data_IF_634242122318
#
_entry.id   IF_634242122318
#
_cell.length_a   1.000
_cell.length_b   1.000
_cell.length_c   1.000
_cell.angle_alpha   90.00
_cell.angle_beta   90.00
_cell.angle_gamma   90.00
#
_symmetry.space_group_name_H-M   'P 1'
#
loop_
_entity.id
_entity.type
_entity.pdbx_description
1 polymer ?
#
# COMPACT_ATOMS: atom_id res chain seq x y z
N UNK A 1 -3.84 3.15 -21.48
CA UNK A 1 -4.88 2.46 -20.63
C UNK A 1 -4.17 2.16 -19.18
N UNK A 2 -3.02 1.34 -19.01
CA UNK A 2 -2.41 0.98 -18.02
C UNK A 2 -1.75 2.02 -17.08
N UNK A 3 -1.46 2.82 -17.44
CA UNK A 3 -0.77 4.12 -17.44
C UNK A 3 -1.79 5.05 -15.46
N UNK A 4 -3.13 4.80 -16.02
CA UNK A 4 -4.11 5.28 -15.33
C UNK A 4 -4.39 4.25 -14.17
N UNK A 5 -4.36 3.23 -14.14
CA UNK A 5 -4.79 2.15 -13.38
C UNK A 5 -4.57 2.27 -12.02
N UNK A 6 -3.08 2.40 -11.79
CA UNK A 6 -2.37 2.20 -9.99
C UNK A 6 -3.22 3.80 -9.82
N UNK A 7 -3.35 4.84 -10.33
CA UNK A 7 -4.35 6.19 -9.42
C UNK A 7 -5.56 6.31 -9.48
N UNK A 8 -6.06 5.26 -10.53
CA UNK A 8 -7.51 4.82 -10.28
C UNK A 8 -7.53 4.25 -8.98
N UNK A 9 -7.29 3.23 -8.67
CA UNK A 9 -7.22 2.14 -7.57
C UNK A 9 -6.48 2.97 -6.53
N UNK A 10 -5.72 3.85 -6.66
CA UNK A 10 -4.96 4.28 -5.05
C UNK A 10 -6.16 5.30 -4.75
N UNK A 11 -6.85 6.03 -6.01
CA UNK A 11 -7.93 7.13 -5.35
C UNK A 11 -9.07 6.49 -4.96
N UNK A 12 -9.82 5.24 -5.45
CA UNK A 12 -10.70 4.38 -5.18
C UNK A 12 -10.40 3.81 -3.61
N UNK A 13 -8.97 3.73 -3.07
CA UNK A 13 -8.87 3.14 -2.27
C UNK A 13 -8.87 3.84 -0.54
N UNK A 14 -8.16 5.32 -0.88
CA UNK A 14 -8.12 6.52 -0.08
C UNK A 14 -9.79 7.00 0.16
N UNK A 15 -10.66 6.82 -1.32
CA UNK A 15 -11.82 7.65 -1.06
C UNK A 15 -13.14 6.22 -0.39
N UNK A 16 -12.46 5.38 -0.82
CA UNK A 16 -13.26 4.01 0.10
C UNK A 16 -13.08 4.19 1.42
N UNK A 17 -11.77 4.32 1.98
CA UNK A 17 -11.29 4.03 3.12
C UNK A 17 -11.91 5.37 4.01
N UNK A 18 -12.14 6.78 3.22
CA UNK A 18 -13.07 7.66 3.89
C UNK A 18 -14.54 7.53 4.22
N UNK A 19 -15.19 6.78 3.16
CA UNK A 19 -16.45 6.07 2.99
C UNK A 19 -16.47 5.05 4.05
N UNK A 20 -15.89 4.33 4.39
CA UNK A 20 -15.74 3.01 5.45
C UNK A 20 -16.25 3.87 6.85
N UNK A 21 -15.12 5.00 7.12
CA UNK A 21 -15.25 5.85 8.36
C UNK A 21 -16.40 6.43 8.37
N UNK A 22 -16.96 7.34 7.26
CA UNK A 22 -18.11 7.47 7.07
C UNK A 22 -19.60 6.78 7.48
N UNK A 23 -19.43 5.66 6.90
CA UNK A 23 -20.72 4.33 6.85
C UNK A 23 -20.46 3.78 7.99
N UNK A 24 -19.51 3.90 8.65
CA UNK A 24 -19.34 2.63 10.39
C UNK A 24 -19.68 4.07 11.46
N UNK A 25 -19.51 5.34 11.21
CA UNK A 25 -19.25 5.76 12.64
C UNK A 25 -20.21 5.64 13.30
N UNK A 26 -21.29 5.74 13.11
CA UNK A 26 -22.58 5.66 14.22
C UNK A 26 -22.61 4.23 14.71
N UNK A 27 -22.10 2.94 13.94
CA UNK A 27 -22.23 1.36 14.43
C UNK A 27 -20.77 1.21 15.33
N UNK A 28 -20.03 2.12 15.21
CA UNK A 28 -18.51 1.72 16.05
C UNK A 28 -19.17 2.57 17.41
N UNK A 29 -18.51 1.85 18.70
CA UNK A 29 -18.48 2.01 20.02
C UNK A 29 -17.35 3.53 20.01
N UNK A 30 -18.16 4.13 21.44
CA UNK A 30 -16.99 5.26 21.76
C UNK A 30 -15.39 4.85 22.07
N UNK A 31 -15.26 3.35 22.33
CA UNK A 31 -14.00 3.07 22.54
C UNK A 31 -13.56 2.31 21.36
N UNK A 32 -12.56 2.28 20.38
CA UNK A 32 -12.41 0.62 19.57
C UNK A 32 -11.43 -0.38 19.47
N UNK A 33 -11.12 -1.15 19.31
CA UNK A 33 -10.39 -2.07 19.75
C UNK A 33 -9.51 -1.82 18.14
N UNK A 34 -8.41 -1.38 18.43
CA UNK A 34 -7.09 -0.90 17.43
C UNK A 34 -6.27 -1.64 17.37
N UNK A 35 -5.64 -3.04 18.37
CA UNK A 35 -4.67 -3.96 18.12
C UNK A 35 -5.69 -5.19 18.60
N UNK A 36 -5.33 -6.00 17.46
CA UNK A 36 -5.74 -7.72 17.99
C UNK A 36 -4.62 -8.10 18.08
N UNK A 37 -4.42 -9.35 19.17
CA UNK A 37 -3.31 -10.65 19.22
C UNK A 37 -3.15 -11.32 18.15
N UNK A 38 -2.39 -12.62 18.68
CA UNK A 38 -2.80 -13.48 17.59
C UNK A 38 -3.78 -14.34 16.85
N UNK A 39 -4.74 -14.63 18.04
CA UNK A 39 -6.11 -15.21 17.92
C UNK A 39 -7.39 -14.37 17.72
N UNK A 40 -6.51 -12.93 17.25
CA UNK A 40 -7.67 -12.27 17.05
C UNK A 40 -8.74 -11.38 18.07
N UNK A 41 -8.06 -12.05 19.42
CA UNK A 41 -8.71 -11.00 20.40
C UNK A 41 -8.10 -9.43 20.73
N UNK A 42 -8.79 -8.19 20.82
CA UNK A 42 -8.18 -7.24 21.25
C UNK A 42 -7.76 -7.43 22.39
N UNK A 43 -6.25 -6.38 22.07
CA UNK A 43 -5.45 -5.95 23.14
C UNK A 43 -4.88 -4.76 23.34
N UNK A 44 -5.59 -3.66 22.76
CA UNK A 44 -4.88 -2.66 22.52
C UNK A 44 -6.14 -1.80 22.13
N UNK A 45 -6.65 -0.49 22.23
CA UNK A 45 -7.86 0.03 21.89
C UNK A 45 -7.61 2.05 22.37
N UNK A 46 -8.16 2.80 21.14
CA UNK A 46 -8.22 4.07 20.88
C UNK A 46 -9.74 4.43 21.08
N UNK A 47 -9.55 5.63 21.63
CA UNK A 47 -11.19 6.61 21.21
C UNK A 47 -11.53 6.36 19.36
N UNK A 48 -12.52 6.35 19.29
CA UNK A 48 -13.17 6.48 18.18
C UNK A 48 -12.78 7.34 17.50
N UNK A 49 -12.81 8.91 17.36
CA UNK A 49 -12.41 9.53 16.87
C UNK A 49 -10.66 9.39 16.54
N UNK A 50 -10.00 9.25 17.50
CA UNK A 50 -8.44 8.90 17.28
C UNK A 50 -7.98 7.24 16.99
N UNK A 51 -9.07 6.35 16.52
CA UNK A 51 -8.44 5.14 15.43
C UNK A 51 -8.83 5.71 14.28
N UNK A 52 -10.12 6.23 13.56
CA UNK A 52 -10.36 6.98 12.45
C UNK A 52 -9.10 7.57 11.81
N UNK A 53 -8.91 8.88 12.65
CA UNK A 53 -7.27 9.61 12.17
C UNK A 53 -6.34 8.92 11.81
N UNK A 54 -5.82 8.35 12.79
CA UNK A 54 -4.74 7.18 12.87
C UNK A 54 -4.91 6.27 11.57
N UNK A 55 -5.81 5.79 10.91
CA UNK A 55 -6.04 4.99 10.02
C UNK A 55 -6.38 5.91 8.75
N UNK A 56 -6.58 6.95 8.93
CA UNK A 56 -6.70 7.97 7.57
C UNK A 56 -5.21 8.26 7.20
N UNK A 57 -5.15 8.86 8.53
CA UNK A 57 -3.77 9.46 8.41
C UNK A 57 -2.53 8.34 8.12
N UNK A 58 -2.28 7.27 8.57
CA UNK A 58 -2.17 6.11 8.03
C UNK A 58 -2.07 5.78 6.44
N UNK A 59 -3.26 5.55 5.69
CA UNK A 59 -3.57 5.38 4.68
C UNK A 59 -2.57 6.59 3.44
N UNK A 60 -2.95 7.74 3.94
CA UNK A 60 -2.43 9.12 3.43
C UNK A 60 -1.00 9.22 3.44
N UNK A 61 -0.35 8.88 4.28
CA UNK A 61 0.79 8.57 5.02
C UNK A 61 1.93 7.51 4.24
N UNK A 62 1.69 6.55 4.00
CA UNK A 62 2.20 5.45 3.09
C UNK A 62 1.89 5.77 1.80
N UNK A 63 0.66 6.14 1.35
CA UNK A 63 0.43 6.49 0.21
C UNK A 63 1.79 7.76 -0.60
N UNK A 64 1.63 9.03 0.32
CA UNK A 64 2.34 9.88 -0.18
C UNK A 64 4.29 9.37 -0.03
N UNK A 65 4.22 8.75 1.02
CA UNK A 65 5.78 8.14 1.09
C UNK A 65 6.04 7.43 0.02
N UNK A 66 5.52 6.56 -0.61
CA UNK A 66 5.54 5.59 -1.46
C UNK A 66 6.12 5.90 -2.99
N UNK A 67 4.99 6.96 -3.25
CA UNK A 67 4.99 8.07 -4.52
C UNK A 67 5.95 9.28 -4.08
N UNK A 68 6.87 9.55 -2.99
CA UNK A 68 7.15 10.58 -2.82
C UNK A 68 8.53 9.92 -3.33
N UNK A 69 9.18 8.31 -2.87
CA UNK A 69 9.92 7.93 -3.35
C UNK A 69 10.15 7.88 -4.74
N UNK A 70 9.12 7.54 -5.65
CA UNK A 70 9.01 7.60 -6.71
C UNK A 70 9.26 8.50 -7.42
N UNK A 71 8.98 10.10 -6.63
CA UNK A 71 9.22 11.20 -7.10
C UNK A 71 11.07 11.67 -6.98
N UNK A 72 11.73 11.73 -5.63
CA UNK A 72 13.18 11.45 -5.08
C UNK A 72 13.45 10.41 -6.32
N UNK A 73 13.87 9.52 -6.52
CA UNK A 73 14.64 8.61 -7.84
C UNK A 73 14.67 9.92 -9.23
N UNK A 74 13.64 10.62 -9.61
CA UNK A 74 14.22 11.28 -10.35
C UNK A 74 14.96 12.45 -10.56
N UNK A 75 15.49 12.66 -9.13
CA UNK A 75 16.27 14.04 -8.83
C UNK A 75 17.46 13.82 -8.31
N UNK A 76 17.66 12.75 -7.81
CA UNK A 76 18.84 11.98 -6.88
C UNK A 76 19.38 11.90 -8.23
N UNK A 77 21.09 12.04 -7.72
CA UNK A 77 21.89 11.28 -8.03
C UNK A 77 21.57 10.00 -8.47
N UNK A 78 22.37 9.59 -9.82
CA UNK A 78 22.56 8.10 -10.01
C UNK A 78 23.07 7.23 -9.15
N UNK A 79 24.78 7.77 -8.60
CA UNK A 79 25.12 7.27 -7.19
C UNK A 79 24.17 6.73 -5.87
N UNK A 80 23.17 7.71 -6.01
CA UNK A 80 22.05 7.30 -5.12
C UNK A 80 20.79 5.91 -5.61
N UNK A 81 20.56 5.98 -6.71
CA UNK A 81 19.92 4.97 -7.29
C UNK A 81 20.22 3.39 -7.11
N UNK A 82 19.73 2.82 -6.51
CA UNK A 82 20.24 1.37 -6.30
C UNK A 82 18.95 0.42 -7.34
N UNK A 83 19.62 0.09 -8.47
CA UNK A 83 19.00 -0.91 -9.06
C UNK A 83 19.97 -1.87 -9.69
N UNK A 84 19.36 -2.98 -10.37
CA UNK A 84 20.13 -4.09 -11.16
C UNK A 84 20.86 -3.54 -12.40
N UNK A 85 21.88 -3.65 -12.63
CA UNK A 85 22.87 -3.64 -13.21
C UNK A 85 22.45 -2.03 -14.32
N UNK A 86 22.80 -1.18 -13.07
CA UNK A 86 22.68 -0.11 -12.68
C UNK A 86 22.83 1.03 -13.88
N UNK A 87 24.43 0.56 -14.28
CA UNK A 87 25.07 1.59 -15.27
C UNK A 87 24.65 1.29 -16.57
N UNK A 88 24.03 0.16 -16.76
CA UNK A 88 23.33 0.05 -18.28
C UNK A 88 22.26 0.78 -18.28
N UNK A 89 21.33 0.66 -17.15
CA UNK A 89 19.99 1.45 -17.06
C UNK A 89 19.69 2.92 -16.66
N UNK A 90 20.91 3.16 -16.38
CA UNK A 90 21.12 4.73 -16.01
C UNK A 90 21.66 5.58 -17.10
N UNK A 91 22.35 4.47 -17.92
CA UNK A 91 23.45 5.39 -19.06
C UNK A 91 22.00 6.65 -20.09
N UNK A 92 23.16 7.48 -20.30
CA UNK A 92 21.88 8.91 -20.49
C UNK A 92 20.80 8.64 -21.63
N UNK A 93 21.22 7.58 -22.68
CA UNK A 93 19.93 7.37 -23.35
C UNK A 93 19.12 6.66 -23.22
N UNK A 94 19.16 5.98 -21.51
CA UNK A 94 17.88 5.02 -21.00
C UNK A 94 17.61 5.49 -19.64
N UNK A 95 18.19 6.39 -19.01
CA UNK A 95 17.94 7.06 -17.59
C UNK A 95 16.49 7.64 -17.35
N UNK A 96 16.04 8.14 -18.57
CA UNK A 96 14.42 9.12 -18.39
C UNK A 96 13.61 7.88 -18.36
N UNK A 97 13.45 7.30 -19.19
CA UNK A 97 12.60 6.31 -19.47
C UNK A 97 13.05 4.93 -18.25
N UNK A 98 14.12 4.68 -17.91
CA UNK A 98 13.85 3.85 -16.34
C UNK A 98 13.55 4.46 -15.19
N UNK A 99 13.95 5.73 -15.10
CA UNK A 99 13.39 6.32 -14.20
C UNK A 99 11.83 6.61 -14.25
N UNK A 100 11.26 6.49 -15.03
CA UNK A 100 9.63 6.65 -15.19
C UNK A 100 9.01 5.53 -15.07
N UNK A 101 9.25 4.52 -15.89
CA UNK A 101 9.46 2.88 -15.19
C UNK A 101 9.61 2.82 -13.75
N UNK A 102 10.38 2.90 -13.18
CA UNK A 102 10.71 2.85 -11.87
C UNK A 102 9.77 3.77 -10.78
N UNK A 103 9.70 4.95 -11.26
CA UNK A 103 8.11 5.15 -10.39
C UNK A 103 6.70 5.33 -10.64
N UNK A 104 6.49 4.60 -11.60
CA UNK A 104 5.41 3.87 -12.43
C UNK A 104 5.50 2.46 -11.49
N UNK A 105 6.62 1.96 -11.22
CA UNK A 105 6.45 0.45 -10.30
C UNK A 105 6.11 1.25 -8.83
N UNK A 106 6.19 2.47 -8.40
CA UNK A 106 6.56 2.33 -6.90
C UNK A 106 4.53 3.23 -6.74
N UNK A 107 4.38 4.31 -7.91
CA UNK A 107 2.47 3.77 -8.16
C UNK A 107 1.79 2.41 -7.79
N UNK A 108 2.39 1.44 -8.59
CA UNK A 108 1.65 0.47 -8.44
C UNK A 108 1.64 -0.12 -6.64
N UNK A 109 3.01 -0.28 -6.34
CA UNK A 109 3.08 -0.59 -5.03
C UNK A 109 2.38 0.31 -4.15
N UNK A 110 2.07 1.62 -4.19
CA UNK A 110 1.45 2.60 -3.24
C UNK A 110 0.09 2.03 -3.40
N UNK A 111 -0.84 1.70 -4.91
CA UNK A 111 -2.12 1.49 -4.95
C UNK A 111 -2.26 0.57 -4.51
N UNK A 112 -1.21 -1.32 -4.38
CA UNK A 112 -1.98 -2.38 -3.72
C UNK A 112 -1.92 -2.39 -2.47
N UNK A 113 -1.04 -1.41 -1.81
CA UNK A 113 -0.63 -1.05 -0.01
C UNK A 113 -1.94 -0.31 0.19
N UNK A 114 -2.31 0.26 -0.53
CA UNK A 114 -3.62 0.96 -0.23
C UNK A 114 -4.59 0.25 0.03
N UNK A 115 -5.01 -0.35 -0.96
CA UNK A 115 -6.55 -1.63 -0.98
C UNK A 115 -5.85 -2.57 0.05
N UNK A 116 -4.66 -2.80 0.44
CA UNK A 116 -4.51 -4.13 1.43
C UNK A 116 -5.13 -3.25 2.85
N UNK A 117 -4.08 -2.04 2.99
CA UNK A 117 -4.69 -1.16 4.15
C UNK A 117 -6.32 -0.81 4.74
N UNK A 118 -6.96 -0.90 3.22
CA UNK A 118 -8.71 -0.20 3.02
C UNK A 118 -9.11 -1.30 3.70
N UNK A 119 -8.63 -2.99 3.47
CA UNK A 119 -8.98 -4.44 3.61
C UNK A 119 -8.67 -4.12 5.16
N UNK A 120 -7.70 -4.05 5.52
CA UNK A 120 -7.58 -4.28 7.22
C UNK A 120 -8.39 -3.49 7.99
N UNK A 121 -8.33 -2.32 7.45
CA UNK A 121 -9.01 -0.90 8.37
C UNK A 121 -10.73 -1.79 8.08
N UNK A 122 -10.80 -1.83 7.44
CA UNK A 122 -12.63 -2.62 7.04
C UNK A 122 -12.73 -3.91 8.24
N UNK A 123 -11.55 -4.59 8.05
CA UNK A 123 -11.91 -6.54 8.56
C UNK A 123 -11.60 -5.45 10.49
N UNK A 124 -11.38 -4.87 10.97
CA UNK A 124 -11.13 -3.93 12.23
C UNK A 124 -12.58 -3.17 12.24
N UNK A 125 -13.13 -2.24 11.54
CA UNK A 125 -14.54 -2.18 11.72
C UNK A 125 -15.52 -2.89 12.11
N UNK A 126 -15.62 -3.66 11.19
CA UNK A 126 -15.93 -4.95 11.32
C UNK A 126 -16.14 -5.66 12.38
N UNK A 127 -15.21 -5.92 13.08
CA UNK A 127 -14.52 -6.47 14.44
C UNK A 127 -15.15 -5.49 15.46
N UNK A 128 -15.42 -4.73 15.55
CA UNK A 128 -15.90 -3.64 16.13
C UNK A 128 -17.48 -3.18 16.65
N UNK A 129 -18.20 -3.32 14.98
CA UNK A 129 -19.26 -3.44 15.24
C UNK A 129 -20.47 -4.43 16.04
N UNK A 130 -19.66 -5.56 15.87
CA UNK A 130 -20.41 -6.91 16.43
C UNK A 130 -20.15 -6.91 18.00
N UNK A 131 -18.43 -6.48 17.81
CA UNK A 131 -17.87 -6.62 19.54
C UNK A 131 -17.06 -7.89 19.33
N UNK A 132 -17.34 -8.57 18.19
CA UNK A 132 -16.34 -9.90 17.84
C UNK A 132 -14.81 -9.95 17.74
N UNK A 133 -14.59 -10.87 18.17
CA UNK A 133 -12.68 -10.86 17.71
C UNK A 133 -12.64 -10.72 16.34
N UNK A 134 -11.06 -9.88 15.62
CA UNK A 134 -11.04 -9.79 14.21
C UNK A 134 -10.75 -11.39 14.10
N UNK A 135 -11.52 -11.34 12.58
CA UNK A 135 -11.60 -12.63 11.74
C UNK A 135 -10.21 -12.66 11.32
N UNK A 136 -9.40 -13.47 11.92
CA UNK A 136 -8.01 -14.30 11.75
C UNK A 136 -7.79 -14.83 10.65
N UNK A 137 -8.62 -15.40 9.89
CA UNK A 137 -8.97 -16.18 8.64
C UNK A 137 -8.58 -15.13 7.50
N UNK A 138 -9.54 -14.11 7.63
CA UNK A 138 -9.88 -13.44 6.69
C UNK A 138 -8.47 -12.69 6.32
N UNK A 139 -8.00 -11.87 7.39
CA UNK A 139 -6.55 -11.33 8.00
C UNK A 139 -5.43 -11.86 7.20
N UNK A 140 -5.60 -13.18 7.23
CA UNK A 140 -4.38 -13.79 7.18
C UNK A 140 -4.23 -14.02 5.29
N UNK A 141 -5.56 -14.82 5.05
CA UNK A 141 -5.77 -14.32 4.13
C UNK A 141 -5.32 -13.20 2.95
N UNK A 142 -5.91 -12.23 3.23
CA UNK A 142 -5.67 -11.06 2.84
C UNK A 142 -4.24 -10.70 2.51
N UNK A 143 -3.38 -11.16 3.76
CA UNK A 143 -2.22 -10.72 4.19
C UNK A 143 -1.22 -11.09 3.18
N UNK A 144 -1.63 -12.46 3.13
CA UNK A 144 -0.86 -13.80 2.10
C UNK A 144 -0.55 -13.01 0.87
N UNK A 145 -2.56 -13.08 0.35
CA UNK A 145 -2.28 -12.31 -1.02
C UNK A 145 -1.93 -11.09 -1.30
N UNK A 146 -1.88 -9.96 -0.85
CA UNK A 146 -1.15 -8.99 -0.62
C UNK A 146 0.73 -9.25 -0.93
N UNK A 147 0.96 -10.18 0.32
CA UNK A 147 2.37 -10.68 0.10
C UNK A 147 2.91 -11.36 -1.25
N UNK A 148 2.34 -12.07 -1.51
CA UNK A 148 2.23 -13.20 -2.40
C UNK A 148 2.06 -11.98 -3.93
N UNK A 149 1.38 -10.85 -3.80
CA UNK A 149 0.95 -10.37 -4.84
C UNK A 149 1.89 -9.31 -5.27
N UNK A 150 2.05 -8.56 -4.21
CA UNK A 150 2.99 -7.90 -4.10
C UNK A 150 5.43 -8.19 -4.66
N UNK A 151 5.17 -9.49 -3.95
CA UNK A 151 6.66 -10.39 -4.85
C UNK A 151 6.58 -11.11 -5.97
N UNK A 152 5.47 -11.31 -6.34
CA UNK A 152 5.05 -11.57 -7.49
C UNK A 152 4.84 -10.55 -8.29
N UNK A 153 4.60 -9.48 -8.13
CA UNK A 153 4.75 -7.94 -9.43
C UNK A 153 6.53 -7.70 -9.18
N UNK A 154 6.51 -7.38 -7.70
CA UNK A 154 8.14 -7.13 -7.94
C UNK A 154 9.23 -8.55 -9.13
N UNK A 155 8.93 -9.28 -8.51
CA UNK A 155 9.61 -10.01 -9.45
C UNK A 155 9.46 -10.27 -10.84
N UNK A 156 8.68 -9.76 -11.34
CA UNK A 156 7.51 -9.93 -12.71
C UNK A 156 8.37 -8.98 -13.05
N UNK A 157 8.27 -7.86 -12.77
CA UNK A 157 8.74 -6.52 -13.13
C UNK A 157 10.31 -6.35 -13.29
N UNK A 158 10.77 -7.10 -11.90
CA UNK A 158 13.08 -6.71 -11.46
C UNK A 158 13.37 -7.88 -13.23
N UNK A 159 12.13 -9.36 -13.08
CA UNK A 159 13.27 -9.85 -14.32
C UNK A 159 12.26 -9.44 -15.69
N UNK A 160 11.11 -9.28 -16.17
CA UNK A 160 11.26 -8.37 -17.32
C UNK A 160 12.05 -6.71 -17.74
N UNK A 161 12.16 -6.31 -16.73
CA UNK A 161 12.40 -4.67 -16.93
C UNK A 161 13.77 -4.53 -16.94
N UNK A 162 14.79 -5.06 -15.72
CA UNK A 162 15.94 -4.93 -15.58
C UNK A 162 17.19 -5.58 -16.14
N UNK A 163 16.82 -6.95 -17.13
CA UNK A 163 17.53 -7.95 -17.70
C UNK A 163 18.03 -7.17 -18.82
N UNK A 164 19.72 -7.33 -18.52
CA UNK A 164 20.32 -6.43 -19.74
C UNK A 164 19.79 -8.20 -21.18
N UNK A 165 19.43 -7.49 -22.31
CA UNK A 165 19.69 -8.08 -23.20
C UNK A 165 20.84 -9.13 -24.02
N UNK A 166 20.34 -10.17 -23.84
CA UNK A 166 21.77 -10.62 -24.33
C UNK A 166 21.96 -10.29 -25.89
N UNK A 167 23.21 -10.41 -26.19
CA UNK A 167 23.46 -9.99 -27.78
C UNK A 167 23.39 -11.18 -28.87
#
# INVERSE_FOLDING_TARGET
MTRLVPWAMLASALVGTALLAFFYWDQLPARVASHFGPGGQANGWMSKPGFVAVMLATQVGVAAMMLGVGYLIRVLPTSMINIPNREYWLAESRRDRTLRETASMMAWIAAGTAVFLMVVYWLTLDANVDEKGLNSTATWISTIVFIAGLIGFCVVRLSKYYRVPTE
#
